data_IF_212984767006
#
_entry.id   IF_212984767006
#
_cell.length_a   1.000
_cell.length_b   1.000
_cell.length_c   1.000
_cell.angle_alpha   90.00
_cell.angle_beta   90.00
_cell.angle_gamma   90.00
#
_symmetry.space_group_name_H-M   'P 1'
#
loop_
_entity.id
_entity.type
_entity.pdbx_description
1 polymer ?
#
# COMPACT_ATOMS: atom_id res chain seq x y z
N UNK A 1 9.02 3.53 2.50
CA UNK A 1 8.84 4.34 1.66
C UNK A 1 7.81 5.36 2.25
N UNK A 2 7.39 6.42 2.08
CA UNK A 2 6.20 7.31 2.40
C UNK A 2 5.98 8.07 0.85
N UNK A 3 4.75 8.06 0.38
CA UNK A 3 4.31 8.34 -0.44
C UNK A 3 4.64 9.76 -1.25
N UNK A 4 4.73 10.88 -0.28
CA UNK A 4 5.35 12.22 -0.56
C UNK A 4 6.59 12.49 -0.51
N UNK A 5 7.87 11.36 -0.71
CA UNK A 5 9.29 11.39 -1.47
C UNK A 5 9.28 9.73 -1.85
N UNK A 6 8.21 9.28 -2.09
CA UNK A 6 7.98 7.92 -3.41
C UNK A 6 6.76 8.07 -4.24
N UNK A 7 6.19 9.33 -4.43
CA UNK A 7 5.23 8.99 -5.26
C UNK A 7 4.79 8.35 -6.39
N UNK A 8 5.49 7.66 -7.07
CA UNK A 8 5.70 6.65 -8.14
C UNK A 8 5.55 4.93 -7.14
N UNK A 9 5.15 5.12 -5.69
CA UNK A 9 5.21 3.96 -5.05
C UNK A 9 3.52 4.21 -4.21
N UNK A 10 2.82 4.79 -4.81
CA UNK A 10 1.44 5.25 -4.26
C UNK A 10 0.60 4.02 -3.96
N UNK A 11 0.62 3.52 -5.17
CA UNK A 11 -0.76 2.39 -5.19
C UNK A 11 0.06 1.08 -5.18
N UNK A 12 1.45 1.08 -5.03
CA UNK A 12 2.04 -0.51 -4.69
C UNK A 12 1.69 -1.22 -3.51
N UNK A 13 0.55 -1.65 -3.78
CA UNK A 13 0.45 -3.04 -2.90
C UNK A 13 0.75 -3.82 -1.62
N UNK A 14 2.15 -4.18 -1.85
CA UNK A 14 3.35 -4.82 -1.29
C UNK A 14 3.79 -3.55 -0.03
N UNK A 15 3.36 -2.43 0.16
CA UNK A 15 4.08 -0.91 0.75
C UNK A 15 2.37 -0.15 1.43
N UNK A 16 1.56 -1.07 1.20
CA UNK A 16 0.22 -0.67 1.51
C UNK A 16 -0.52 -1.68 2.80
N UNK A 17 -0.37 -1.36 3.97
CA UNK A 17 -0.85 -1.76 5.11
C UNK A 17 -1.57 -0.88 6.22
N UNK A 18 -2.41 -1.47 6.81
CA UNK A 18 -3.33 -0.86 7.78
C UNK A 18 -2.24 -0.67 8.57
N UNK A 19 -2.60 0.71 9.56
CA UNK A 19 -1.48 1.23 10.93
C UNK A 19 -3.14 1.70 11.73
N UNK A 20 -2.77 1.56 13.11
CA UNK A 20 -3.21 2.31 13.67
C UNK A 20 -3.08 4.36 14.17
N UNK A 21 -4.49 4.68 14.19
CA UNK A 21 -4.34 5.91 14.18
C UNK A 21 -3.18 6.74 14.51
N UNK A 22 -2.57 6.03 15.80
CA UNK A 22 -1.16 6.77 15.94
C UNK A 22 -0.27 7.31 15.34
N UNK A 23 0.18 5.58 14.95
CA UNK A 23 1.20 5.41 14.00
C UNK A 23 1.30 6.26 12.65
N UNK A 24 -0.57 6.40 12.62
CA UNK A 24 -0.57 6.37 10.51
C UNK A 24 -0.41 8.07 10.88
N UNK A 25 -1.26 8.85 11.63
CA UNK A 25 -1.97 10.48 11.59
C UNK A 25 -0.51 10.95 12.08
N UNK A 26 -0.02 10.40 13.83
CA UNK A 26 0.49 11.39 14.59
C UNK A 26 2.28 11.39 14.76
N UNK A 27 2.52 10.03 13.92
CA UNK A 27 3.95 9.53 14.17
C UNK A 27 4.36 9.18 12.23
N UNK A 28 3.96 10.48 11.77
CA UNK A 28 3.59 10.49 9.89
C UNK A 28 4.15 8.95 9.51
N UNK A 29 3.48 7.84 9.71
CA UNK A 29 3.09 6.66 8.96
C UNK A 29 4.25 5.99 9.71
N UNK A 30 4.96 6.08 11.24
CA UNK A 30 5.85 5.76 12.37
C UNK A 30 6.71 4.12 11.41
N UNK A 31 7.71 5.04 10.34
CA UNK A 31 8.27 4.12 9.16
C UNK A 31 9.14 3.07 9.81
N UNK A 32 10.15 4.04 11.00
CA UNK A 32 10.86 2.74 11.17
C UNK A 32 10.79 0.94 11.40
N UNK A 33 9.80 1.27 12.70
CA UNK A 33 9.08 -0.20 12.78
C UNK A 33 8.23 -0.58 12.17
N UNK A 34 7.62 0.31 11.15
CA UNK A 34 6.67 -0.09 9.91
C UNK A 34 7.87 -0.42 8.90
N UNK A 35 8.90 -0.76 8.89
CA UNK A 35 9.74 -1.29 8.14
C UNK A 35 10.26 -2.78 8.25
N UNK A 36 10.35 -2.58 9.73
CA UNK A 36 10.77 -3.83 10.67
C UNK A 36 9.96 -4.73 9.65
N UNK A 37 8.65 -4.58 10.41
CA UNK A 37 7.04 -5.56 10.08
C UNK A 37 7.04 -5.60 8.37
N UNK A 38 7.45 -4.54 7.27
CA UNK A 38 7.35 -4.79 6.09
C UNK A 38 8.41 -5.95 5.73
N UNK A 39 9.43 -6.24 6.40
CA UNK A 39 10.50 -7.27 6.36
C UNK A 39 9.89 -8.45 6.73
N UNK A 40 9.48 -8.43 7.64
CA UNK A 40 8.43 -9.64 8.23
C UNK A 40 7.73 -10.54 6.98
N UNK A 41 6.93 -9.38 6.77
CA UNK A 41 5.40 -9.85 5.75
C UNK A 41 5.90 -10.31 4.16
N UNK A 42 7.25 -9.30 3.90
CA UNK A 42 7.32 -9.60 2.24
C UNK A 42 8.72 -10.08 1.71
N UNK A 43 10.01 -9.95 2.91
CA UNK A 43 11.12 -10.60 2.70
C UNK A 43 11.63 -9.11 2.80
N UNK A 44 13.13 -9.36 3.29
CA UNK A 44 14.31 -8.58 2.71
C UNK A 44 14.49 -7.56 1.78
N UNK A 45 14.57 -8.54 0.49
CA UNK A 45 14.85 -8.63 -0.58
C UNK A 45 13.67 -7.72 -1.50
N UNK A 46 12.44 -7.97 -1.21
CA UNK A 46 11.14 -6.85 -1.70
C UNK A 46 11.48 -5.42 -1.00
N UNK A 47 11.71 -5.56 0.13
CA UNK A 47 12.02 -4.24 0.64
C UNK A 47 12.84 -3.39 0.35
N UNK A 48 14.32 -4.09 -0.13
CA UNK A 48 15.28 -3.32 -0.58
C UNK A 48 14.87 -2.84 -2.01
N UNK A 49 13.96 -3.63 -3.29
CA UNK A 49 13.77 -4.03 -4.09
C UNK A 49 12.59 -2.11 -4.20
N UNK A 50 11.57 -2.00 -3.02
CA UNK A 50 10.75 -0.70 -2.53
C UNK A 50 11.81 0.42 -2.72
N UNK A 51 12.71 0.08 -1.90
CA UNK A 51 13.40 1.30 -1.30
C UNK A 51 14.82 1.85 -1.85
N UNK A 52 14.77 0.57 -3.36
CA UNK A 52 15.68 1.41 -4.18
C UNK A 52 15.31 1.72 -5.65
N UNK A 53 13.74 1.53 -5.55
CA UNK A 53 13.16 1.93 -6.85
C UNK A 53 13.14 4.01 -6.76
N UNK A 54 13.56 4.22 -7.81
CA UNK A 54 13.73 5.60 -8.28
C UNK A 54 13.28 6.23 -9.54
N UNK A 55 12.17 5.16 -9.61
CA UNK A 55 11.23 5.29 -11.52
C UNK A 55 10.84 6.85 -10.94
N UNK A 56 10.79 7.41 -12.17
CA UNK A 56 9.94 8.45 -12.23
C UNK A 56 8.20 7.72 -13.08
N UNK A 57 7.41 7.99 -12.13
CA UNK A 57 6.04 7.58 -12.54
C UNK A 57 4.96 8.66 -11.80
N UNK A 58 4.11 9.31 -13.07
CA UNK A 58 3.15 10.50 -12.66
C UNK A 58 2.00 9.49 -12.61
N UNK A 59 1.07 9.39 -12.18
CA UNK A 59 0.22 8.78 -11.95
C UNK A 59 -1.06 9.65 -12.70
N UNK A 60 -1.40 9.09 -13.82
CA UNK A 60 -2.70 9.81 -14.64
C UNK A 60 -4.29 9.79 -13.97
N UNK A 61 -5.29 10.66 -14.51
CA UNK A 61 -6.14 10.79 -13.95
C UNK A 61 -7.24 9.43 -13.99
N UNK A 62 -7.11 8.80 -15.22
CA UNK A 62 -7.19 7.68 -16.00
C UNK A 62 -7.03 6.24 -15.31
N UNK A 63 -5.86 6.40 -14.91
CA UNK A 63 -5.21 5.31 -14.19
C UNK A 63 -5.54 5.29 -12.16
N UNK A 64 -6.00 6.35 -12.04
CA UNK A 64 -5.98 6.51 -10.78
C UNK A 64 -7.74 6.06 -10.67
N UNK A 65 -8.54 6.50 -11.45
CA UNK A 65 -9.90 5.88 -11.65
C UNK A 65 -10.06 4.63 -12.08
N UNK A 66 -9.32 3.63 -12.50
CA UNK A 66 -9.19 2.27 -12.77
C UNK A 66 -8.61 1.41 -12.36
N UNK A 67 -7.72 2.24 -11.24
CA UNK A 67 -7.31 1.82 -10.00
C UNK A 67 -8.75 1.59 -8.72
N UNK A 68 -9.13 2.50 -9.00
CA UNK A 68 -10.65 2.96 -7.68
C UNK A 68 -11.47 2.00 -8.39
N UNK A 69 -11.79 1.99 -9.44
CA UNK A 69 -12.75 1.04 -9.90
C UNK A 69 -12.76 -0.64 -9.26
N UNK A 70 -11.42 -1.19 -9.76
CA UNK A 70 -10.45 -2.50 -9.34
C UNK A 70 -10.90 -2.81 -7.84
N UNK A 71 -10.31 -2.08 -6.95
CA UNK A 71 -10.31 -2.21 -5.39
C UNK A 71 -11.89 -1.93 -5.52
N UNK A 72 -12.69 -1.45 -5.23
CA UNK A 72 -14.67 -1.15 -5.17
C UNK A 72 -15.04 -2.82 -5.71
N UNK A 73 -14.65 -2.93 -7.09
CA UNK A 73 -14.96 -4.60 -7.31
C UNK A 73 -14.21 -5.99 -6.62
N UNK A 74 -12.77 -5.29 -6.22
CA UNK A 74 -12.38 -6.68 -5.22
C UNK A 74 -13.38 -6.42 -3.63
N UNK A 75 -13.80 -5.21 -3.06
CA UNK A 75 -14.28 -5.44 -1.97
C UNK A 75 -15.96 -5.53 -1.88
N UNK A 76 -16.59 -5.85 -3.18
CA UNK A 76 -17.83 -6.49 -3.54
C UNK A 76 -17.50 -7.82 -3.51
N UNK A 77 -16.52 -8.43 -4.22
CA UNK A 77 -16.11 -9.72 -4.06
C UNK A 77 -16.11 -10.32 -2.85
N UNK A 78 -15.28 -9.55 -2.00
CA UNK A 78 -14.57 -9.80 -0.50
C UNK A 78 -15.82 -10.06 0.17
N UNK A 79 -17.12 -9.03 0.17
CA UNK A 79 -18.95 -8.94 0.97
C UNK A 79 -18.65 -10.17 0.49
N UNK A 80 -19.47 -10.59 -0.48
CA UNK A 80 -20.11 -11.64 -0.72
C UNK A 80 -19.45 -12.41 -0.35
N UNK A 81 -18.08 -13.13 -1.03
CA UNK A 81 -17.40 -14.34 -0.30
C UNK A 81 -18.01 -14.63 0.84
N UNK A 82 -17.34 -13.71 2.28
CA UNK A 82 -18.04 -13.75 3.42
C UNK A 82 -19.52 -14.04 4.21
N UNK A 83 -20.23 -13.36 2.74
CA UNK A 83 -21.49 -13.84 2.91
C UNK A 83 -21.78 -14.83 3.38
N UNK A 84 -21.35 -15.56 1.90
CA UNK A 84 -21.75 -16.93 1.80
C UNK A 84 -21.00 -18.15 2.60
N UNK A 85 -19.81 -17.49 2.92
CA UNK A 85 -19.34 -18.29 4.35
C UNK A 85 -19.98 -18.67 5.62
N UNK A 86 -21.37 -17.55 5.72
CA UNK A 86 -21.78 -17.17 7.38
C UNK A 86 -23.31 -18.06 6.97
#
# INVERSE_FOLDING_TARGET
RATAAAPQLRFNERNIHKQCVVCNQHKSGNLVPYRVELISRIGQEAVDEIESNHNRHRWTIEECKAIKAEYQQKLKDLRNSRSEAA
#
